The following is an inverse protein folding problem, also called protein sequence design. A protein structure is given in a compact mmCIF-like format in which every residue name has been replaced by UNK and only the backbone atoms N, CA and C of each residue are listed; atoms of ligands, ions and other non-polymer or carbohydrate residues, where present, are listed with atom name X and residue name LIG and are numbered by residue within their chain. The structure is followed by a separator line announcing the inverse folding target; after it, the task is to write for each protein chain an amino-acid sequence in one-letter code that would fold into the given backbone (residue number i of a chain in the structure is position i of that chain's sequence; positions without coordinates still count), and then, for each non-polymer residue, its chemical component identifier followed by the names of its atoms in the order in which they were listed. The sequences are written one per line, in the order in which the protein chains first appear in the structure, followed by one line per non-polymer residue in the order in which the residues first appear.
data_IF_705096190807
#
_entry.id   IF_705096190807
#
_cell.length_a   1.000
_cell.length_b   1.000
_cell.length_c   1.000
_cell.angle_alpha   90.00
_cell.angle_beta   90.00
_cell.angle_gamma   90.00
#
_symmetry.space_group_name_H-M   'P 1'
#
loop_
_entity.id
_entity.type
_entity.pdbx_description
1 polymer ?
#
# COMPACT_ATOMS: atom_id res chain seq x y z
N UNK A 1 -11.07 38.16 19.42
CA UNK A 1 -11.17 37.97 18.10
C UNK A 1 -9.90 37.39 17.39
N UNK A 2 -8.52 37.32 17.63
CA UNK A 2 -7.84 36.29 17.06
C UNK A 2 -7.99 34.52 17.37
N UNK A 3 -8.28 34.18 18.51
CA UNK A 3 -9.02 32.86 18.79
C UNK A 3 -10.18 32.47 17.95
N UNK A 4 -11.40 33.81 17.54
CA UNK A 4 -12.18 33.36 16.52
C UNK A 4 -12.04 32.61 15.19
N UNK A 5 -11.20 33.72 14.79
CA UNK A 5 -10.78 33.75 13.39
C UNK A 5 -9.91 32.33 13.15
N UNK A 6 -8.70 31.89 14.46
CA UNK A 6 -8.60 30.69 14.23
C UNK A 6 -9.46 29.31 14.39
N UNK A 7 -10.69 29.55 14.71
CA UNK A 7 -11.62 28.92 15.16
C UNK A 7 -12.12 28.55 13.57
N UNK A 8 -12.39 29.70 12.84
CA UNK A 8 -13.04 30.34 11.56
C UNK A 8 -12.25 29.41 10.63
N UNK A 9 -11.01 29.49 10.60
CA UNK A 9 -10.17 29.08 9.55
C UNK A 9 -10.24 27.59 9.88
N UNK A 10 -9.90 26.91 10.88
CA UNK A 10 -9.94 25.60 11.20
C UNK A 10 -11.51 24.88 10.34
N UNK A 11 -12.34 25.57 10.60
CA UNK A 11 -13.62 25.09 10.65
C UNK A 11 -13.71 24.88 8.71
N UNK A 12 -13.69 26.26 8.35
CA UNK A 12 -13.14 26.08 6.52
C UNK A 12 -12.40 25.38 6.26
N UNK A 13 -11.34 25.22 6.63
CA UNK A 13 -10.27 23.90 6.46
C UNK A 13 -10.82 22.51 6.41
N UNK A 14 -11.64 22.15 7.35
CA UNK A 14 -11.93 21.25 7.60
C UNK A 14 -13.26 20.77 6.91
N UNK A 15 -14.03 21.51 6.75
CA UNK A 15 -15.00 21.46 5.21
C UNK A 15 -14.45 21.50 4.25
N UNK A 16 -13.42 22.23 3.84
CA UNK A 16 -12.79 21.47 2.27
C UNK A 16 -12.39 20.30 2.59
N UNK A 17 -11.50 20.19 3.54
CA UNK A 17 -10.98 18.92 3.60
C UNK A 17 -11.89 17.39 3.19
N UNK A 18 -13.12 17.37 4.21
CA UNK A 18 -13.97 16.63 3.44
C UNK A 18 -14.26 16.67 2.46
N UNK A 19 -15.01 17.88 1.85
CA UNK A 19 -15.59 18.25 0.28
C UNK A 19 -14.08 16.87 -0.74
N UNK A 20 -12.63 17.38 -0.53
CA UNK A 20 -12.18 16.48 -1.59
C UNK A 20 -12.03 15.43 -0.91
N UNK A 21 -12.12 14.70 0.00
CA UNK A 21 -11.99 13.13 0.24
C UNK A 21 -13.30 12.84 -0.05
N UNK A 22 -14.49 13.33 -0.09
CA UNK A 22 -16.10 12.52 -0.16
C UNK A 22 -16.00 12.81 -2.06
N UNK A 23 -15.32 13.49 -3.03
CA UNK A 23 -15.01 13.79 -4.02
C UNK A 23 -13.97 12.97 -4.44
N UNK A 24 -13.39 12.32 -3.82
CA UNK A 24 -11.90 11.32 -4.04
C UNK A 24 -12.71 10.03 -4.69
N UNK A 25 -13.59 9.57 -2.81
CA UNK A 25 -13.89 8.62 -3.15
C UNK A 25 -15.20 8.73 -3.83
N UNK A 26 -16.19 9.26 -4.38
CA UNK A 26 -17.54 9.12 -5.38
C UNK A 26 -16.52 9.03 -6.62
N UNK A 27 -15.74 9.91 -7.59
CA UNK A 27 -14.76 9.11 -8.47
C UNK A 27 -14.22 8.12 -7.90
N UNK A 28 -13.98 7.64 -7.53
CA UNK A 28 -12.95 6.14 -6.95
C UNK A 28 -14.07 5.00 -7.26
N UNK A 29 -15.31 5.11 -7.18
CA UNK A 29 -16.11 4.03 -6.61
C UNK A 29 -16.45 3.65 -7.67
N UNK A 30 -16.92 4.17 -9.26
CA UNK A 30 -16.76 3.50 -10.75
C UNK A 30 -16.05 2.58 -11.08
N UNK A 31 -15.00 3.27 -11.29
CA UNK A 31 -14.39 2.05 -11.81
C UNK A 31 -13.41 0.46 -10.86
N UNK A 32 -14.06 0.77 -10.08
CA UNK A 32 -14.01 -0.49 -9.06
C UNK A 32 -14.93 -1.29 -8.80
N UNK A 33 -16.50 -0.37 -9.26
CA UNK A 33 -17.64 -1.37 -9.49
C UNK A 33 -18.18 -2.01 -10.31
N UNK A 34 -17.02 -0.97 -11.56
CA UNK A 34 -17.34 -1.62 -13.03
C UNK A 34 -17.07 -3.23 -13.52
N UNK A 35 -18.05 -3.85 -13.50
CA UNK A 35 -18.10 -5.61 -13.61
C UNK A 35 -17.70 -6.45 -12.63
N UNK A 36 -17.43 -5.90 -11.48
CA UNK A 36 -16.79 -6.20 -10.50
C UNK A 36 -16.97 -8.03 -10.63
N UNK A 37 -18.03 -8.25 -10.52
CA UNK A 37 -18.66 -10.38 -10.30
C UNK A 37 -17.70 -10.72 -11.67
N UNK A 38 -17.35 -10.05 -13.26
CA UNK A 38 -17.50 -10.66 -14.22
C UNK A 38 -15.73 -10.62 -14.35
N UNK A 39 -15.44 -9.21 -13.92
CA UNK A 39 -14.14 -8.73 -14.15
C UNK A 39 -13.27 -8.07 -12.93
N UNK A 40 -12.27 -8.27 -12.79
CA UNK A 40 -10.75 -9.20 -13.26
C UNK A 40 -11.13 -10.75 -13.52
N UNK A 41 -10.52 -11.72 -14.28
CA UNK A 41 -11.15 -12.82 -14.45
C UNK A 41 -10.52 -13.54 -13.26
N UNK A 42 -11.10 -14.62 -13.08
CA UNK A 42 -10.97 -15.07 -11.31
C UNK A 42 -9.08 -15.67 -11.38
N UNK A 43 -8.64 -15.46 -10.38
CA UNK A 43 -7.29 -15.35 -9.99
C UNK A 43 -7.58 -16.88 -9.14
N UNK A 44 -6.02 -17.94 -9.20
CA UNK A 44 -6.57 -19.17 -8.15
C UNK A 44 -6.40 -18.21 -7.18
N UNK A 45 -5.93 -17.04 -6.35
CA UNK A 45 -5.88 -17.26 -5.03
C UNK A 45 -7.32 -16.97 -4.41
N UNK A 46 -8.14 -16.36 -5.66
CA UNK A 46 -9.66 -16.04 -5.27
C UNK A 46 -10.44 -17.64 -5.41
N UNK A 47 -10.03 -18.16 -5.89
CA UNK A 47 -10.74 -19.44 -5.62
C UNK A 47 -9.93 -20.72 -4.57
N UNK A 48 -9.02 -20.26 -3.78
CA UNK A 48 -8.83 -20.61 -3.15
C UNK A 48 -9.26 -20.14 -1.78
N UNK A 49 -9.14 -18.94 -1.45
CA UNK A 49 -9.46 -18.29 -0.35
C UNK A 49 -11.20 -18.23 -0.09
N UNK A 50 -11.89 -18.38 -1.26
CA UNK A 50 -13.52 -18.72 -0.93
C UNK A 50 -13.32 -20.32 -1.17
N UNK A 51 -12.80 -21.36 -1.30
CA UNK A 51 -12.49 -22.77 -0.82
C UNK A 51 -12.19 -22.75 0.95
N UNK A 52 -11.58 -21.80 1.17
CA UNK A 52 -11.27 -21.47 2.93
C UNK A 52 -12.81 -21.32 3.21
N UNK A 53 -13.11 -19.72 2.85
CA UNK A 53 -14.68 -19.51 3.16
C UNK A 53 -15.27 -20.21 3.97
N UNK A 54 -16.20 -21.06 2.42
CA UNK A 54 -17.16 -21.98 2.50
C UNK A 54 -16.68 -23.11 3.91
N UNK A 55 -15.10 -23.61 3.66
CA UNK A 55 -14.93 -24.29 4.96
C UNK A 55 -14.87 -23.52 6.26
N UNK A 56 -14.85 -22.51 6.79
CA UNK A 56 -14.80 -21.96 7.89
C UNK A 56 -16.55 -21.81 8.01
N UNK A 57 -17.75 -21.06 7.10
CA UNK A 57 -19.17 -21.18 7.16
C UNK A 57 -19.67 -22.71 7.45
N UNK A 58 -18.84 -23.80 6.68
CA UNK A 58 -19.51 -25.09 7.00
C UNK A 58 -19.20 -25.59 8.68
N UNK A 59 -18.27 -25.62 9.27
CA UNK A 59 -17.60 -25.89 10.19
C UNK A 59 -18.11 -24.93 11.59
N UNK A 60 -18.39 -23.96 11.07
CA UNK A 60 -18.85 -22.81 11.88
C UNK A 60 -17.61 -22.15 13.25
N UNK A 61 -16.44 -22.77 12.63
CA UNK A 61 -14.86 -21.91 12.86
C UNK A 61 -14.62 -20.52 12.85
N UNK A 62 -15.17 -19.65 14.01
CA UNK A 62 -14.76 -18.57 13.47
C UNK A 62 -13.17 -18.04 14.44
N UNK A 63 -11.99 -18.91 14.23
CA UNK A 63 -11.12 -18.45 15.31
C UNK A 63 -10.36 -17.32 14.43
N UNK A 64 -10.10 -16.32 14.86
CA UNK A 64 -9.25 -15.18 14.08
C UNK A 64 -7.85 -15.76 13.88
N UNK A 65 -7.34 -16.44 14.99
CA UNK A 65 -6.40 -17.38 14.96
C UNK A 65 -5.50 -18.11 13.52
N UNK A 66 -6.81 -18.59 12.96
CA UNK A 66 -7.06 -19.44 12.09
C UNK A 66 -5.91 -19.28 10.46
N UNK A 67 -4.78 -20.45 10.85
CA UNK A 67 -4.25 -20.22 9.64
C UNK A 67 -4.97 -20.10 8.16
N UNK A 68 -4.49 -18.93 7.75
CA UNK A 68 -4.89 -19.09 5.96
C UNK A 68 -4.38 -20.25 5.58
N UNK A 69 -5.39 -20.42 3.78
CA UNK A 69 -5.02 -22.17 3.17
C UNK A 69 -3.19 -21.73 3.10
N UNK A 70 -2.74 -20.68 2.52
CA UNK A 70 -1.24 -20.64 2.03
C UNK A 70 -0.43 -20.89 4.17
N UNK A 71 -0.79 -20.78 4.94
CA UNK A 71 -0.47 -20.75 6.13
C UNK A 71 0.84 -19.90 6.37
N UNK A 72 0.87 -19.13 5.59
CA UNK A 72 1.47 -17.50 6.21
C UNK A 72 1.23 -16.29 6.77
N UNK A 73 -0.19 -16.62 7.19
CA UNK A 73 -1.02 -15.37 7.73
C UNK A 73 -2.05 -15.99 8.23
N UNK A 74 -3.11 -15.11 9.05
CA UNK A 74 -4.51 -15.70 9.11
C UNK A 74 -5.54 -15.27 8.55
N UNK A 75 -6.58 -15.48 9.31
CA UNK A 75 -7.88 -15.43 8.33
C UNK A 75 -8.17 -14.23 8.79
N UNK A 76 -8.11 -13.13 9.37
CA UNK A 76 -8.72 -11.67 10.22
C UNK A 76 -8.82 -11.22 8.90
N UNK A 77 -8.34 -11.31 8.02
CA UNK A 77 -8.52 -10.22 7.23
C UNK A 77 -9.74 -10.15 5.79
N UNK A 78 -10.12 -11.71 6.30
CA UNK A 78 -11.11 -12.11 5.45
C UNK A 78 -12.95 -11.87 6.15
N UNK A 79 -12.45 -11.44 7.71
CA UNK A 79 -13.79 -11.72 7.99
C UNK A 79 -14.76 -10.60 7.69
N UNK A 80 -14.65 -9.62 7.14
CA UNK A 80 -15.68 -8.62 6.67
C UNK A 80 -16.21 -9.56 4.75
N UNK A 81 -15.44 -10.32 4.39
CA UNK A 81 -15.84 -11.30 3.30
C UNK A 81 -16.72 -12.69 3.81
N UNK A 82 -16.43 -13.22 4.87
CA UNK A 82 -17.27 -14.10 5.67
C UNK A 82 -18.61 -13.44 6.09
N UNK A 83 -18.61 -12.36 6.85
CA UNK A 83 -19.63 -11.75 7.15
C UNK A 83 -20.29 -11.21 5.95
N UNK A 84 -20.50 -10.47 4.73
CA UNK A 84 -21.04 -10.34 3.86
C UNK A 84 -21.62 -11.69 3.38
N UNK A 85 -21.01 -12.85 3.24
CA UNK A 85 -21.50 -13.80 2.97
C UNK A 85 -22.47 -14.52 3.95
N UNK A 86 -22.06 -14.65 4.91
CA UNK A 86 -23.14 -15.03 5.89
C UNK A 86 -24.36 -13.98 5.46
N UNK A 87 -24.58 -13.14 5.50
CA UNK A 87 -25.28 -11.94 6.02
C UNK A 87 -26.34 -12.36 3.95
N UNK A 88 -25.49 -12.36 3.37
CA UNK A 88 -26.66 -12.09 2.07
C UNK A 88 -26.31 -13.72 1.15
N UNK A 89 -25.82 -14.73 1.53
CA UNK A 89 -25.89 -15.93 1.09
C UNK A 89 -24.85 -16.08 -0.02
N UNK A 90 -24.49 -17.36 -0.29
CA UNK A 90 -23.26 -18.07 -1.36
C UNK A 90 -23.30 -17.70 -2.71
N UNK A 91 -24.41 -17.05 -3.36
CA UNK A 91 -25.02 -17.00 -4.79
C UNK A 91 -23.91 -16.25 -5.30
N UNK A 92 -23.47 -15.47 -4.29
CA UNK A 92 -22.50 -14.23 -4.89
C UNK A 92 -21.22 -13.97 -4.13
N UNK A 93 -20.62 -15.11 -3.57
CA UNK A 93 -19.04 -15.07 -2.89
C UNK A 93 -18.07 -14.53 -3.50
N UNK A 94 -18.17 -15.04 -4.70
CA UNK A 94 -16.35 -13.78 -5.81
C UNK A 94 -17.22 -12.27 -5.48
N UNK A 95 -18.24 -11.82 -5.77
CA UNK A 95 -18.67 -10.71 -5.55
C UNK A 95 -18.02 -10.01 -4.59
N UNK A 96 -18.79 -10.47 -2.91
CA UNK A 96 -18.57 -10.16 -2.12
C UNK A 96 -17.32 -10.22 -1.43
N UNK A 97 -16.23 -11.28 -1.69
CA UNK A 97 -15.17 -11.56 -1.40
C UNK A 97 -14.09 -10.16 -2.12
N UNK A 98 -14.75 -9.97 -3.47
CA UNK A 98 -14.27 -8.33 -4.27
C UNK A 98 -14.27 -7.53 -3.34
N UNK A 99 -15.67 -6.98 -3.10
CA UNK A 99 -16.17 -5.90 -2.66
C UNK A 99 -15.41 -5.58 -1.22
N UNK A 100 -15.03 -6.47 -0.35
CA UNK A 100 -13.84 -6.41 0.45
C UNK A 100 -12.82 -5.62 0.49
N UNK A 101 -12.38 -6.28 -0.45
CA UNK A 101 -11.20 -5.76 -1.00
C UNK A 101 -11.29 -3.98 -1.81
N UNK A 102 -12.34 -4.03 -2.46
CA UNK A 102 -12.73 -2.61 -2.87
C UNK A 102 -12.65 -1.55 -1.57
N UNK A 103 -13.47 -1.94 -0.90
CA UNK A 103 -14.05 -1.51 0.62
C UNK A 103 -12.47 -0.75 1.01
N UNK A 104 -11.54 -2.17 1.30
CA UNK A 104 -10.06 -1.39 1.83
C UNK A 104 -9.62 -0.57 0.91
N UNK A 105 -9.14 -0.38 -0.47
CA UNK A 105 -8.78 0.13 -1.71
C UNK A 105 -9.74 1.91 -1.35
N UNK A 106 -11.10 2.09 -0.88
CA UNK A 106 -11.03 3.78 -0.80
C UNK A 106 -10.88 3.83 0.26
N UNK A 107 -11.21 2.86 1.74
CA UNK A 107 -10.46 3.62 2.65
C UNK A 107 -8.85 3.75 2.71
N UNK A 108 -8.08 3.14 1.71
CA UNK A 108 -7.13 3.40 2.14
C UNK A 108 -6.66 5.03 0.93
N UNK A 109 -7.87 6.04 0.06
CA UNK A 109 -7.47 6.93 -0.66
C UNK A 109 -7.71 8.07 0.99
N UNK A 110 -7.91 7.82 2.47
CA UNK A 110 -8.08 8.83 2.86
C UNK A 110 -6.88 9.07 3.76
N UNK A 111 -6.07 7.83 4.56
CA UNK A 111 -4.55 8.53 4.95
C UNK A 111 -3.97 8.55 3.97
N UNK A 112 -3.84 8.42 2.59
CA UNK A 112 -3.26 8.60 1.24
C UNK A 112 -3.34 10.27 1.23
N UNK A 113 -4.82 10.53 0.92
CA UNK A 113 -4.99 11.68 0.89
C UNK A 113 -4.45 13.23 1.59
N UNK A 114 -4.61 12.71 3.42
CA UNK A 114 -3.97 13.00 4.49
C UNK A 114 -2.28 13.23 4.75
N UNK A 115 -1.29 12.56 4.01
CA UNK A 115 -0.02 12.07 4.10
C UNK A 115 0.31 13.22 2.73
N UNK A 116 -0.46 13.17 1.63
CA UNK A 116 0.07 13.92 0.59
C UNK A 116 -0.13 15.37 0.61
N UNK A 117 -1.44 15.75 1.60
CA UNK A 117 -1.77 17.19 2.16
C UNK A 117 -0.59 17.76 2.77
N UNK A 118 -0.10 16.80 3.71
CA UNK A 118 1.32 17.10 4.64
C UNK A 118 2.15 17.66 3.67
N UNK A 119 2.33 17.37 2.82
CA UNK A 119 3.42 18.19 2.02
C UNK A 119 3.10 18.89 0.96
N UNK A 120 2.24 19.15 0.62
CA UNK A 120 1.76 19.92 0.00
C UNK A 120 0.37 20.93 0.31
N UNK A 121 -0.53 21.04 -0.51
CA UNK A 121 -2.23 21.87 -0.23
C UNK A 121 -3.29 20.67 -1.05
N UNK A 122 -4.65 20.93 -0.07
CA UNK A 122 -5.43 20.04 -0.70
C UNK A 122 -5.98 19.69 -2.38
N UNK A 123 -5.40 20.78 -2.73
CA UNK A 123 -5.67 20.83 -4.73
C UNK A 123 -4.93 19.89 -4.91
N UNK A 124 -3.51 19.96 -5.17
CA UNK A 124 -2.25 19.11 -5.25
C UNK A 124 -2.58 17.29 -4.59
N UNK A 125 -3.10 17.17 -3.25
CA UNK A 125 -3.58 16.22 -2.33
C UNK A 125 -4.80 15.15 -3.22
N UNK A 126 -5.96 16.66 -3.22
CA UNK A 126 -6.59 15.76 -4.19
C UNK A 126 -6.39 15.33 -5.64
N UNK A 127 -5.45 16.07 -6.52
CA UNK A 127 -4.93 15.51 -7.94
C UNK A 127 -4.47 14.15 -7.75
N UNK A 128 -3.38 13.96 -7.12
CA UNK A 128 -2.50 13.29 -6.76
C UNK A 128 -2.89 11.73 -5.94
N UNK A 129 -4.15 11.81 -5.53
CA UNK A 129 -4.62 10.66 -4.46
C UNK A 129 -6.03 10.11 -5.49
N UNK A 130 -6.41 10.71 -6.35
CA UNK A 130 -7.27 10.79 -7.76
C UNK A 130 -6.17 9.76 -8.99
N UNK A 131 -5.34 10.40 -8.72
CA UNK A 131 -3.64 9.50 -9.92
C UNK A 131 -4.14 8.35 -9.04
N UNK A 132 -3.57 7.82 -8.09
CA UNK A 132 -3.07 6.97 -7.54
C UNK A 132 -4.05 6.06 -7.04
N UNK A 133 -5.44 6.29 -6.88
CA UNK A 133 -6.87 5.64 -6.65
C UNK A 133 -7.15 4.98 -8.15
N UNK A 134 -6.72 5.99 -9.46
CA UNK A 134 -7.51 5.21 -10.74
C UNK A 134 -6.16 5.06 -11.11
N UNK A 135 -4.73 4.27 -10.93
CA UNK A 135 -3.72 3.74 -11.08
C UNK A 135 -4.38 2.12 -11.71
N UNK A 136 -4.45 1.59 -12.61
CA UNK A 136 -4.56 0.91 -13.52
C UNK A 136 -3.88 -0.64 -12.40
N UNK A 137 -2.60 -0.32 -11.50
CA UNK A 137 -2.14 -1.17 -10.86
C UNK A 137 -2.81 -1.47 -9.34
N UNK A 138 -3.19 -0.18 -8.93
CA UNK A 138 -3.72 -0.13 -7.56
C UNK A 138 -4.76 -0.69 -7.66
N UNK A 139 -6.09 -0.76 -8.92
CA UNK A 139 -7.20 -0.75 -8.98
C UNK A 139 -7.40 -2.08 -9.13
N UNK A 140 -6.35 -2.89 -9.53
CA UNK A 140 -5.88 -4.65 -10.28
C UNK A 140 -6.33 -5.32 -8.71
N UNK A 141 -5.11 -4.76 -7.54
CA UNK A 141 -5.79 -5.06 -6.10
C UNK A 141 -6.98 -4.30 -5.18
N UNK A 142 -7.50 -3.45 -5.72
CA UNK A 142 -8.75 -3.16 -5.43
C UNK A 142 -9.96 -3.96 -5.92
N UNK A 143 -9.85 -4.83 -6.67
CA UNK A 143 -10.85 -5.55 -7.27
C UNK A 143 -10.84 -7.28 -7.45
N UNK A 144 -9.56 -7.68 -7.44
CA UNK A 144 -9.60 -8.89 -6.76
C UNK A 144 -9.25 -8.86 -5.31
N UNK A 145 -10.06 -10.11 -5.22
CA UNK A 145 -10.31 -10.97 -4.08
C UNK A 145 -9.47 -11.26 -3.28
N UNK A 146 -7.81 -11.30 -3.54
CA UNK A 146 -6.73 -10.87 -2.65
C UNK A 146 -6.58 -9.74 -1.79
N UNK A 147 -7.59 -9.64 -0.37
CA UNK A 147 -7.75 -8.85 0.05
C UNK A 147 -6.74 -8.24 1.13
N UNK A 148 -5.90 -9.46 1.49
CA UNK A 148 -4.90 -9.16 2.50
C UNK A 148 -4.00 -8.12 2.03
N UNK A 149 -3.40 -8.11 0.21
CA UNK A 149 -2.33 -7.16 -0.13
C UNK A 149 -2.93 -5.50 0.50
N UNK A 150 -4.17 -5.34 0.13
CA UNK A 150 -4.55 -3.95 -0.49
C UNK A 150 -4.80 -3.86 0.96
N UNK A 151 -5.64 -4.55 1.95
CA UNK A 151 -5.38 -4.31 3.87
C UNK A 151 -4.24 -4.10 3.98
N UNK A 152 -3.44 -4.73 3.93
CA UNK A 152 -1.66 -4.15 4.50
C UNK A 152 -1.48 -2.76 4.20
N UNK A 153 -1.73 -2.74 2.80
CA UNK A 153 -1.31 -1.50 2.00
C UNK A 153 -2.28 -0.24 3.12
N UNK A 154 -3.51 -0.13 2.95
CA UNK A 154 -4.50 0.59 3.44
C UNK A 154 -3.62 0.79 5.34
N UNK A 155 -3.39 -0.23 5.97
CA UNK A 155 -3.14 -0.26 7.33
C UNK A 155 -1.48 0.86 7.32
N UNK A 156 -0.82 0.50 6.27
CA UNK A 156 0.58 0.42 6.11
C UNK A 156 0.47 2.55 6.30
N UNK A 157 -0.30 2.49 5.50
CA UNK A 157 -0.69 4.26 5.31
C UNK A 157 -0.83 4.98 6.81
N UNK A 158 -2.16 4.19 7.35
CA UNK A 158 -2.59 4.20 8.71
C UNK A 158 -1.61 4.68 9.45
N UNK A 159 -0.90 3.44 9.72
CA UNK A 159 0.68 3.03 10.94
C UNK A 159 1.20 4.40 11.15
N UNK A 160 1.75 5.23 9.12
CA UNK A 160 2.66 5.93 9.09
C UNK A 160 1.79 7.25 9.64
N UNK A 161 0.43 7.57 9.21
CA UNK A 161 -0.28 8.73 9.15
C UNK A 161 -0.02 9.06 11.45
N UNK A 162 -0.77 8.18 11.69
CA UNK A 162 -0.36 7.33 13.22
C UNK A 162 0.81 7.99 13.92
N UNK A 163 1.70 7.72 13.56
CA UNK A 163 3.70 7.92 13.74
C UNK A 163 3.45 9.32 13.60
N UNK A 164 3.20 10.13 12.45
CA UNK A 164 3.16 11.68 12.01
C UNK A 164 2.15 12.30 12.67
N UNK A 165 1.04 11.56 13.27
CA UNK A 165 0.37 12.38 14.31
C UNK A 165 0.58 12.65 15.92
N UNK A 166 1.39 11.67 15.68
CA UNK A 166 1.92 11.35 17.19
C UNK A 166 3.16 12.65 17.56
N UNK A 167 3.86 13.24 16.60
CA UNK A 167 4.56 13.94 16.65
C UNK A 167 4.50 15.61 15.80
N UNK A 168 3.24 15.44 15.69
CA UNK A 168 2.52 16.79 15.02
C UNK A 168 2.72 18.06 15.74
N UNK A 169 2.46 18.25 17.37
CA UNK A 169 3.04 19.07 18.18
C UNK A 169 4.21 18.84 18.84
N UNK A 170 5.56 20.13 17.71
CA UNK A 170 6.32 19.80 18.32
C UNK A 170 6.99 20.05 19.66
N UNK A 171 5.85 20.51 20.71
CA UNK A 171 5.92 20.34 21.85
C UNK A 171 5.74 19.44 22.74
N UNK A 172 4.77 18.77 22.49
CA UNK A 172 3.96 17.41 22.83
C UNK A 172 3.91 16.66 22.26
N UNK A 173 4.69 15.10 22.32
CA UNK A 173 4.03 13.60 21.38
C UNK A 173 2.50 13.23 21.92
N UNK A 174 1.80 13.23 21.50
CA UNK A 174 0.41 12.64 21.90
C UNK A 174 0.80 10.96 22.00
N UNK A 175 0.69 10.53 23.45
CA UNK A 175 1.26 9.26 23.56
C UNK A 175 -0.30 8.14 22.51
N UNK A 176 -1.49 8.37 22.86
CA UNK A 176 -2.62 7.88 22.05
C UNK A 176 -2.03 7.37 20.64
N UNK A 177 -1.67 8.40 19.82
CA UNK A 177 -1.20 8.19 18.60
C UNK A 177 0.13 7.28 18.03
N UNK A 178 0.88 6.95 19.55
CA UNK A 178 1.96 5.97 19.61
C UNK A 178 1.62 4.62 19.91
N UNK A 179 0.41 4.64 20.51
CA UNK A 179 -0.46 3.27 20.93
C UNK A 179 -1.16 2.65 19.83
N UNK A 180 -2.04 3.43 18.93
CA UNK A 180 -2.65 3.16 18.22
C UNK A 180 -1.51 2.75 16.97
N UNK A 181 -0.74 3.69 17.01
CA UNK A 181 0.11 3.28 16.14
C UNK A 181 1.06 1.17 16.21
N UNK A 182 1.22 1.25 17.24
CA UNK A 182 2.08 -0.38 17.73
C UNK A 182 0.96 -1.03 17.39
N UNK A 183 -0.23 -0.97 17.84
CA UNK A 183 -1.42 -1.91 17.25
C UNK A 183 -1.78 -1.96 16.12
N UNK A 184 -1.66 -0.66 15.38
CA UNK A 184 -2.03 -1.22 13.48
C UNK A 184 -0.75 -1.81 13.29
N UNK A 185 0.69 -1.60 13.70
CA UNK A 185 1.56 -2.78 13.35
C UNK A 185 1.14 -4.07 13.59
N UNK A 186 0.60 -4.56 14.69
CA UNK A 186 0.23 -5.60 15.48
C UNK A 186 -0.64 -6.11 14.14
N UNK A 187 -1.88 -5.68 13.94
CA UNK A 187 -2.74 -6.21 13.63
C UNK A 187 -2.33 -6.66 11.40
N UNK A 188 -1.20 -5.45 11.15
CA UNK A 188 -0.39 -5.72 10.07
C UNK A 188 -0.28 -7.13 10.24
N UNK A 189 0.81 -7.41 11.54
CA UNK A 189 1.52 -9.10 11.36
C UNK A 189 0.62 -10.10 11.11
N UNK A 190 -0.52 -10.10 11.20
CA UNK A 190 -1.80 -10.89 11.10
C UNK A 190 -2.25 -11.18 10.04
N UNK A 191 -1.66 -10.53 9.16
CA UNK A 191 -1.84 -10.19 7.52
C UNK A 191 -1.02 -10.81 6.29
N UNK A 192 -0.96 -10.31 5.27
CA UNK A 192 0.52 -10.60 4.39
C UNK A 192 1.93 -10.54 4.85
N UNK A 193 2.23 -11.69 4.70
CA UNK A 193 3.58 -11.51 4.90
C UNK A 193 4.98 -10.36 4.63
N UNK A 194 4.47 -10.40 3.64
CA UNK A 194 5.40 -9.05 2.91
C UNK A 194 5.24 -7.98 3.79
N UNK A 195 4.35 -7.39 4.01
CA UNK A 195 3.91 -6.25 4.65
C UNK A 195 4.87 -6.13 5.90
N UNK A 196 5.31 -7.02 6.66
CA UNK A 196 5.91 -7.39 7.89
C UNK A 196 7.40 -6.14 8.01
N UNK A 197 7.66 -6.13 6.43
CA UNK A 197 8.83 -4.94 5.85
C UNK A 197 8.23 -3.17 6.82
N UNK A 198 6.87 -3.18 6.57
CA UNK A 198 6.26 -1.95 7.14
C UNK A 198 6.26 -1.78 8.58
N UNK A 199 6.33 -2.88 9.45
CA UNK A 199 6.53 -3.30 10.52
C UNK A 199 7.89 -2.66 11.46
N UNK A 200 8.44 -3.25 10.70
CA UNK A 200 10.41 -2.82 10.98
C UNK A 200 11.10 -1.70 10.14
N UNK A 201 10.36 -1.28 9.13
CA UNK A 201 10.46 -0.11 8.81
C UNK A 201 10.06 1.38 9.50
N UNK A 202 8.75 0.59 10.30
CA UNK A 202 7.95 1.96 11.47
C UNK A 202 8.64 1.95 12.19
N UNK A 203 9.48 1.02 12.83
CA UNK A 203 10.04 1.15 14.06
C UNK A 203 11.19 2.38 13.95
N UNK A 204 12.11 1.97 12.89
CA UNK A 204 13.42 3.33 11.82
C UNK A 204 12.53 4.32 11.54
N UNK A 205 11.50 4.85 11.12
CA UNK A 205 10.61 5.73 11.36
C UNK A 205 10.51 6.83 12.39
N UNK A 206 9.58 5.91 13.32
CA UNK A 206 9.77 6.17 15.03
C UNK A 206 10.77 7.12 15.64
N UNK A 207 12.19 6.14 15.77
CA UNK A 207 13.40 6.70 15.73
C UNK A 207 13.74 7.96 15.22
N UNK A 208 13.70 8.06 13.82
CA UNK A 208 13.88 9.38 12.81
C UNK A 208 13.19 10.02 13.60
N UNK A 209 11.68 10.04 13.89
CA UNK A 209 10.64 10.84 14.57
C UNK A 209 11.18 12.12 15.38
N UNK A 210 11.69 10.78 16.45
CA UNK A 210 12.12 11.17 17.75
C UNK A 210 13.10 11.94 17.60
N UNK A 211 14.22 11.21 16.33
CA UNK A 211 15.35 12.38 16.33
C UNK A 211 15.41 13.68 15.64
N UNK A 212 14.56 13.94 14.84
CA UNK A 212 14.15 15.03 14.24
C UNK A 212 13.47 16.25 15.14
N UNK A 213 12.54 15.60 16.03
CA UNK A 213 12.14 16.34 17.17
C UNK A 213 12.47 16.71 18.05
N UNK A 214 13.58 16.10 18.32
CA UNK A 214 14.43 17.12 19.54
C UNK A 214 13.74 16.89 20.61
N UNK A 215 12.79 15.42 20.92
CA UNK A 215 12.58 15.18 22.49
C UNK A 215 13.20 14.40 23.41
N UNK A 216 13.14 14.49 24.81
CA UNK A 216 14.20 14.24 25.32
C UNK A 216 14.20 12.84 25.50
N UNK A 217 15.21 12.21 25.79
CA UNK A 217 16.25 10.69 25.87
C UNK A 217 14.84 9.83 26.84
N UNK A 218 14.21 10.04 27.99
CA UNK A 218 13.24 9.61 28.38
C UNK A 218 12.13 9.61 27.80
N UNK A 219 11.93 10.50 27.06
CA UNK A 219 10.40 10.65 26.40
C UNK A 219 10.35 9.92 25.47
N UNK A 220 11.71 9.52 24.04
CA UNK A 220 12.21 9.13 23.49
C UNK A 220 11.58 7.60 23.59
N UNK A 221 12.45 7.24 25.13
CA UNK A 221 12.76 5.59 25.22
C UNK A 221 11.36 5.21 25.87
N UNK A 222 10.60 6.26 26.15
CA UNK A 222 8.70 5.93 26.55
C UNK A 222 7.57 5.52 25.49
N UNK A 223 8.08 6.36 23.97
CA UNK A 223 7.61 6.27 22.96
C UNK A 223 8.00 4.83 22.67
N UNK A 224 8.87 4.46 22.53
CA UNK A 224 9.50 3.20 21.64
C UNK A 224 8.79 2.80 22.38
N UNK A 225 9.11 2.61 23.59
CA UNK A 225 8.31 1.10 24.60
C UNK A 225 7.24 0.95 24.67
N UNK A 226 6.39 2.20 24.48
CA UNK A 226 4.99 1.83 24.46
C UNK A 226 4.83 1.48 23.00
N UNK A 227 4.99 1.41 21.67
CA UNK A 227 5.17 1.42 20.48
C UNK A 227 5.23 0.00 20.50
N UNK A 228 6.29 -0.47 20.93
CA UNK A 228 6.92 -1.94 21.31
C UNK A 228 5.75 -3.19 21.71
N UNK A 229 5.68 -2.36 23.15
CA UNK A 229 4.24 -3.30 23.86
C UNK A 229 3.08 -3.41 23.49
N UNK A 230 2.76 -2.08 22.72
CA UNK A 230 1.47 -2.50 21.96
C UNK A 230 1.31 -3.46 20.75
N UNK A 231 2.50 -3.30 19.80
CA UNK A 231 2.38 -4.05 18.81
C UNK A 231 2.99 -5.67 19.58
N UNK A 232 3.29 -5.83 20.16
CA UNK A 232 4.18 -7.10 21.53
C UNK A 232 2.08 -7.44 21.69
N UNK A 233 1.62 -6.97 21.78
CA UNK A 233 0.45 -6.95 23.08
C UNK A 233 -0.40 -7.51 22.24
N UNK A 234 -1.20 -7.00 20.77
CA UNK A 234 -1.61 -7.23 19.89
C UNK A 234 -1.48 -8.61 18.89
N UNK A 235 -0.08 -8.56 18.87
CA UNK A 235 1.03 -10.10 17.66
C UNK A 235 1.03 -10.95 18.86
N UNK A 236 1.15 -11.08 20.49
CA UNK A 236 1.14 -11.79 21.16
C UNK A 236 0.67 -13.39 20.69
N UNK A 237 -1.40 -13.74 20.40
CA UNK A 237 -1.76 -14.40 20.22
C UNK A 237 -1.10 -15.01 19.44
N UNK A 238 -0.93 -14.80 18.07
CA UNK A 238 -0.37 -15.14 16.64
C UNK A 238 0.99 -15.46 17.26
N UNK A 239 1.94 -14.86 17.73
CA UNK A 239 3.33 -15.35 18.12
C UNK A 239 3.17 -16.48 18.50
N UNK A 240 2.67 -16.57 19.64
CA UNK A 240 2.47 -18.04 20.31
C UNK A 240 1.78 -19.42 19.81
N UNK A 241 1.28 -19.18 18.96
CA UNK A 241 0.22 -19.81 17.86
C UNK A 241 1.50 -20.37 15.99
N UNK A 242 2.15 -18.93 15.89
CA UNK A 242 3.24 -19.59 15.08
C UNK A 242 4.46 -20.28 16.05
N UNK A 243 5.00 -20.11 16.73
CA UNK A 243 5.99 -20.18 17.57
C UNK A 243 5.81 -22.31 17.96
N UNK A 244 4.49 -22.57 18.07
CA UNK A 244 3.77 -23.62 17.98
C UNK A 244 3.89 -24.38 16.66
N UNK A 245 4.01 -23.70 15.46
CA UNK A 245 3.84 -24.25 14.25
C UNK A 245 4.85 -23.80 13.35
N UNK A 246 5.76 -23.58 13.35
CA UNK A 246 6.61 -22.04 12.94
C UNK A 246 6.96 -23.11 11.54
N UNK A 247 7.22 -24.43 11.52
CA UNK A 247 7.55 -24.76 9.48
C UNK A 247 6.57 -24.79 8.98
N UNK A 248 5.07 -24.93 9.70
CA UNK A 248 4.18 -24.08 8.66
C UNK A 248 4.12 -23.00 8.45
N UNK A 249 4.11 -22.14 9.07
CA UNK A 249 4.27 -20.87 9.29
C UNK A 249 5.09 -20.26 7.82
N UNK A 250 6.60 -21.16 7.72
CA UNK A 250 7.43 -20.75 7.08
C UNK A 250 7.68 -20.92 5.86
N UNK A 251 6.72 -22.50 5.41
CA UNK A 251 6.35 -23.14 4.50
C UNK A 251 6.14 -21.64 2.86
N UNK A 252 5.54 -20.84 3.44
CA UNK A 252 5.50 -20.28 1.91
C UNK A 252 6.83 -19.72 1.77
N UNK A 253 7.06 -18.65 2.66
CA UNK A 253 8.43 -17.73 2.60
C UNK A 253 9.70 -18.75 2.39
N UNK A 254 9.63 -19.91 2.64
CA UNK A 254 10.51 -21.04 2.03
C UNK A 254 10.71 -21.36 0.22
N UNK A 255 9.29 -21.69 0.01
CA UNK A 255 8.84 -21.86 -1.81
C UNK A 255 9.41 -20.21 -2.42
N UNK A 256 9.00 -19.19 -1.47
CA UNK A 256 9.48 -17.57 -2.81
C UNK A 256 10.44 -17.49 -2.29
N UNK A 257 11.36 -17.90 -1.55
CA UNK A 257 13.27 -17.28 -1.05
C UNK A 257 13.61 -17.81 -2.83
N UNK A 258 14.40 -16.80 -3.27
CA UNK A 258 14.89 -17.02 -4.37
C UNK A 258 16.26 -18.00 -4.41
N UNK A 259 16.94 -18.46 -2.99
CA UNK A 259 17.83 -19.41 -2.93
C UNK A 259 17.59 -20.48 -2.77
N UNK A 260 16.13 -20.94 -2.65
CA UNK A 260 15.12 -22.28 -3.01
C UNK A 260 14.78 -22.47 -4.29
N UNK A 261 14.93 -21.77 -5.42
CA UNK A 261 14.54 -21.45 -6.62
C UNK A 261 15.21 -22.88 -7.48
N UNK A 262 14.10 -23.74 -8.24
CA UNK A 262 14.08 -24.50 -9.38
C UNK A 262 14.91 -24.32 -10.28
N UNK A 263 15.94 -24.88 -10.76
CA UNK A 263 16.25 -24.91 -12.50
C UNK A 263 15.99 -25.86 -12.80
N UNK A 264 15.78 -25.45 -14.23
CA UNK A 264 16.26 -24.14 -14.72
C UNK A 264 15.24 -23.23 -14.29
N UNK A 265 15.92 -21.97 -14.02
CA UNK A 265 15.20 -20.63 -13.96
C UNK A 265 14.74 -19.44 -14.69
N UNK A 266 14.16 -19.65 -15.55
CA UNK A 266 13.88 -18.63 -16.75
C UNK A 266 14.59 -18.87 -17.72
N UNK A 267 14.83 -19.98 -18.25
CA UNK A 267 16.09 -20.33 -18.80
C UNK A 267 17.67 -20.43 -18.34
N UNK A 268 17.61 -19.77 -16.76
CA UNK A 268 19.39 -20.03 -16.07
C UNK A 268 19.27 -21.27 -15.56
N UNK A 269 20.28 -21.95 -16.13
CA UNK A 269 20.90 -23.21 -15.18
C UNK A 269 21.73 -22.96 -14.35
N UNK A 270 22.30 -21.76 -13.99
CA UNK A 270 23.23 -21.69 -13.20
C UNK A 270 22.78 -20.74 -11.58
N UNK A 271 23.25 -21.05 -10.76
CA UNK A 271 23.21 -20.04 -9.49
C UNK A 271 23.29 -18.97 -9.09
N UNK A 272 24.58 -18.56 -9.75
CA UNK A 272 25.62 -17.31 -9.87
C UNK A 272 24.50 -16.05 -10.81
N UNK A 273 24.00 -16.56 -11.89
CA UNK A 273 22.80 -15.83 -12.95
C UNK A 273 21.75 -15.33 -12.36
N UNK A 274 21.23 -16.24 -11.12
CA UNK A 274 19.75 -15.80 -10.87
C UNK A 274 20.20 -14.12 -10.12
N UNK A 275 20.98 -14.04 -9.52
CA UNK A 275 21.44 -12.88 -8.53
C UNK A 275 21.20 -11.95 -9.41
N UNK A 276 22.24 -11.96 -10.78
CA UNK A 276 22.28 -10.91 -11.48
C UNK A 276 20.34 -10.47 -11.68
N UNK A 277 20.42 -11.62 -12.32
CA UNK A 277 18.86 -11.79 -13.09
C UNK A 277 18.03 -10.87 -11.93
N UNK A 278 17.96 -11.60 -11.05
CA UNK A 278 16.94 -10.49 -9.88
C UNK A 278 17.20 -9.45 -9.61
N UNK A 279 18.34 -9.01 -9.40
CA UNK A 279 18.57 -7.32 -9.34
C UNK A 279 18.55 -6.65 -10.86
N UNK A 280 18.95 -6.99 -11.82
CA UNK A 280 18.49 -6.50 -13.29
C UNK A 280 17.19 -6.09 -13.62
N UNK A 281 16.64 -7.59 -13.55
CA UNK A 281 14.61 -7.21 -13.48
C UNK A 281 13.94 -5.96 -12.85
N UNK A 282 14.88 -6.71 -11.28
CA UNK A 282 14.41 -5.69 -10.26
C UNK A 282 13.95 -4.17 -10.37
N UNK A 283 15.68 -3.42 -10.82
CA UNK A 283 15.88 -2.20 -11.04
C UNK A 283 15.31 -2.02 -12.42
N UNK A 284 15.01 -2.17 -12.99
CA UNK A 284 14.48 -2.14 -14.48
C UNK A 284 12.52 -1.89 -14.32
N UNK A 285 12.06 -2.60 -13.57
CA UNK A 285 11.10 -2.95 -13.44
C UNK A 285 10.43 -1.45 -12.17
N UNK A 286 11.17 -1.70 -11.46
CA UNK A 286 11.11 -0.43 -9.94
C UNK A 286 11.58 0.10 -10.10
N UNK A 287 12.78 0.57 -10.50
CA UNK A 287 13.53 1.80 -10.50
C UNK A 287 13.47 2.44 -12.21
N UNK A 288 14.03 2.06 -12.76
CA UNK A 288 14.10 2.61 -14.07
C UNK A 288 12.05 3.02 -14.38
N UNK A 289 11.02 2.28 -13.75
CA UNK A 289 9.84 2.19 -14.43
C UNK A 289 9.39 1.59 -15.94
N UNK A 290 10.28 0.57 -15.90
CA UNK A 290 10.22 -0.22 -17.88
C UNK A 290 8.99 -1.69 -17.35
N UNK A 291 8.55 -1.66 -18.06
CA UNK A 291 7.95 -2.93 -18.65
C UNK A 291 8.77 -3.96 -18.87
N UNK A 292 8.52 -4.93 -17.55
CA UNK A 292 9.37 -6.54 -18.18
C UNK A 292 8.68 -7.60 -18.24
N UNK A 293 8.81 -8.29 -19.18
CA UNK A 293 8.58 -9.87 -19.05
C UNK A 293 9.22 -10.79 -18.07
N UNK A 294 8.05 -10.91 -16.87
CA UNK A 294 8.42 -11.98 -15.33
C UNK A 294 8.90 -12.95 -15.62
N UNK A 295 8.28 -13.77 -16.93
CA UNK A 295 9.15 -15.26 -17.35
C UNK A 295 8.28 -16.21 -16.59
N UNK A 296 6.95 -15.94 -16.07
CA UNK A 296 6.24 -16.69 -15.01
C UNK A 296 5.06 -16.23 -15.53
N UNK A 297 4.18 -17.06 -14.90
CA UNK A 297 2.36 -17.01 -15.25
C UNK A 297 1.52 -16.34 -14.24
N UNK A 298 2.07 -15.84 -13.26
CA UNK A 298 1.87 -14.92 -11.69
C UNK A 298 1.54 -13.49 -12.32
N UNK A 299 2.79 -13.56 -12.99
CA UNK A 299 3.01 -11.68 -12.95
C UNK A 299 2.08 -10.96 -14.01
N UNK A 300 1.17 -11.59 -15.21
CA UNK A 300 0.05 -11.07 -15.94
C UNK A 300 -1.18 -10.66 -15.03
N UNK A 301 -0.98 -11.63 -13.83
CA UNK A 301 -2.44 -11.49 -13.07
C UNK A 301 -2.83 -9.92 -12.40
N UNK A 302 -1.20 -9.50 -12.46
CA UNK A 302 -1.27 -8.46 -11.30
C UNK A 302 -0.32 -7.15 -12.14
N UNK A 303 0.45 -6.99 -12.76
CA UNK A 303 1.25 -6.52 -13.49
C UNK A 303 0.79 -6.96 -15.00
N UNK A 304 0.36 -5.86 -16.30
CA UNK A 304 0.08 -6.20 -17.72
C UNK A 304 1.69 -6.55 -18.31
N UNK A 305 2.38 -7.11 -18.68
CA UNK A 305 3.61 -7.43 -19.27
C UNK A 305 4.25 -6.89 -20.31
N UNK A 306 5.36 -6.10 -20.40
CA UNK A 306 5.89 -5.51 -21.68
C UNK A 306 5.57 -3.78 -21.31
N UNK A 307 4.76 -3.29 -20.33
CA UNK A 307 3.62 -2.25 -19.71
C UNK A 307 4.26 -1.59 -18.65
N UNK A 308 5.05 -0.43 -18.37
CA UNK A 308 5.40 0.23 -16.80
C UNK A 308 4.25 -0.08 -15.96
N UNK A 309 5.08 -0.08 -14.73
CA UNK A 309 4.08 -0.50 -13.44
C UNK A 309 3.35 0.99 -13.40
N UNK A 310 3.58 1.89 -13.74
CA UNK A 310 3.27 3.44 -13.78
C UNK A 310 2.53 3.97 -14.82
N UNK A 311 1.54 4.80 -15.23
CA UNK A 311 1.60 5.47 -16.27
C UNK A 311 3.04 6.89 -16.45
N UNK A 312 2.90 7.11 -17.67
CA UNK A 312 4.14 8.06 -18.20
C UNK A 312 3.50 9.43 -17.05
N UNK A 313 3.15 10.07 -16.91
CA UNK A 313 2.70 11.45 -16.17
C UNK A 313 3.07 11.23 -14.78
N UNK A 314 3.18 10.19 -14.18
CA UNK A 314 3.34 9.95 -12.89
C UNK A 314 5.16 9.40 -13.11
N UNK A 315 5.26 8.68 -13.66
CA UNK A 315 6.37 7.77 -14.00
C UNK A 315 7.71 9.50 -14.74
N UNK A 316 7.66 10.84 -14.81
CA UNK A 316 8.50 11.86 -14.92
C UNK A 316 8.51 12.46 -13.84
N UNK A 317 7.21 12.30 -13.30
CA UNK A 317 6.98 13.14 -11.51
C UNK A 317 7.15 12.88 -10.50
N UNK A 318 7.45 11.49 -10.76
CA UNK A 318 8.13 10.93 -9.20
C UNK A 318 9.45 10.89 -9.47
N UNK A 319 10.30 11.03 -10.81
CA UNK A 319 12.24 11.05 -10.91
C UNK A 319 12.26 12.67 -10.85
N UNK A 320 11.57 13.38 -11.08
CA UNK A 320 11.65 14.82 -10.98
C UNK A 320 11.43 15.18 -9.19
N UNK A 321 10.60 14.33 -8.64
CA UNK A 321 10.06 14.49 -7.46
C UNK A 321 11.47 14.03 -6.41
N UNK A 322 11.65 13.19 -6.79
CA UNK A 322 13.16 12.31 -6.31
C UNK A 322 14.38 13.08 -6.20
N UNK A 323 14.37 14.12 -7.54
CA UNK A 323 15.65 14.58 -7.79
C UNK A 323 15.12 16.09 -6.61
N UNK A 324 14.17 16.82 -6.98
CA UNK A 324 13.80 17.44 -5.73
C UNK A 324 13.69 17.14 -4.48
N UNK A 325 13.52 16.06 -4.09
CA UNK A 325 13.68 15.36 -2.83
C UNK A 325 15.03 15.35 -1.88
N UNK A 326 16.22 14.72 -2.99
CA UNK A 326 17.49 14.50 -2.85
C UNK A 326 18.22 15.91 -2.47
N UNK A 327 17.81 16.94 -3.81
CA UNK A 327 19.15 17.98 -3.63
C UNK A 327 18.19 19.29 -2.29
N UNK A 328 17.52 19.10 -1.53
CA UNK A 328 16.87 19.70 -0.91
C UNK A 328 16.55 18.73 0.52
N UNK A 329 17.56 18.91 2.21
CA UNK A 329 17.54 18.52 3.19
C UNK A 329 15.68 18.71 3.93
N UNK A 330 15.39 19.80 3.51
CA UNK A 330 13.81 19.89 3.66
C UNK A 330 12.68 18.98 3.08
N UNK A 331 13.23 18.83 1.58
CA UNK A 331 12.13 17.83 1.31
C UNK A 331 12.65 16.43 1.34
N UNK A 332 13.63 15.97 1.55
CA UNK A 332 14.44 14.78 1.74
C UNK A 332 13.71 14.38 3.64
N UNK A 333 13.95 15.27 4.47
CA UNK A 333 13.74 15.17 5.93
C UNK A 333 11.96 14.39 5.42
N UNK A 334 11.24 15.04 4.34
CA UNK A 334 9.92 14.49 4.62
C UNK A 334 9.69 13.69 3.63
N UNK A 335 10.33 12.95 2.55
CA UNK A 335 10.11 12.30 1.89
C UNK A 335 10.88 10.81 1.32
N UNK A 336 12.52 11.29 2.32
CA UNK A 336 13.08 9.90 2.38
C UNK A 336 12.44 8.53 3.02
N UNK A 337 12.01 8.93 3.99
CA UNK A 337 11.06 7.42 4.34
C UNK A 337 10.24 6.87 3.04
N UNK A 338 9.52 7.35 2.17
CA UNK A 338 9.19 6.85 1.63
C UNK A 338 9.92 6.35 0.38
N UNK A 339 11.32 7.15 0.23
CA UNK A 339 12.18 6.56 -1.18
C UNK A 339 12.61 5.43 0.24
N UNK A 340 12.86 4.92 1.27
CA UNK A 340 13.46 4.02 2.01
C UNK A 340 11.95 2.94 2.03
N UNK A 341 11.10 2.88 1.93
CA UNK A 341 10.00 2.10 1.17
C UNK A 341 10.16 1.30 0.34
N UNK A 342 10.72 2.28 -0.52
CA UNK A 342 10.48 2.02 -2.04
C UNK A 342 12.07 0.47 -2.46
N UNK A 343 13.31 0.85 -1.89
CA UNK A 343 13.85 0.39 -1.58
C UNK A 343 13.96 -0.46 -1.02
N UNK A 344 13.25 -0.68 0.79
CA UNK A 344 13.56 -2.04 1.24
C UNK A 344 12.39 -2.94 0.15
N UNK A 345 11.07 -2.64 -0.14
CA UNK A 345 10.35 -3.33 -1.06
C UNK A 345 10.99 -4.07 -2.26
N UNK A 346 12.04 -3.30 -2.63
CA UNK A 346 12.73 -3.89 -3.71
C UNK A 346 13.47 -5.00 -3.65
N UNK A 347 14.60 -4.67 -2.50
CA UNK A 347 15.35 -5.83 -2.12
C UNK A 347 14.40 -6.95 -1.14
N UNK A 348 14.05 -7.06 -0.46
CA UNK A 348 13.17 -7.78 0.56
C UNK A 348 11.84 -8.56 0.07
N UNK A 349 11.12 -7.75 -1.26
CA UNK A 349 9.89 -8.39 -2.06
C UNK A 349 10.14 -8.57 -3.51
N UNK A 350 11.49 -8.46 -4.04
CA UNK A 350 11.54 -8.38 -5.63
C UNK A 350 13.05 -9.36 -5.64
N UNK A 351 14.21 -8.94 -4.84
CA UNK A 351 15.67 -9.47 -5.40
C UNK A 351 15.69 -10.68 -4.77
N UNK A 352 15.30 -10.75 -3.17
CA UNK A 352 15.38 -11.87 -2.62
C UNK A 352 14.23 -12.68 -2.70
N UNK A 353 13.39 -12.46 -3.76
CA UNK A 353 12.08 -13.58 -4.20
C UNK A 353 12.21 -14.03 -5.65
N UNK A 354 11.30 -14.79 -5.37
CA UNK A 354 11.56 -15.73 -6.82
C UNK A 354 10.55 -14.74 -7.39
N UNK A 355 10.50 -14.61 -9.22
CA UNK A 355 9.61 -14.31 -10.38
C UNK A 355 9.61 -12.77 -10.00
N UNK A 356 11.13 -11.68 -9.78
CA UNK A 356 10.40 -10.30 -10.64
C UNK A 356 10.03 -10.18 -11.83
N UNK A 357 9.91 -9.17 -12.02
CA UNK A 357 8.77 -8.41 -11.67
C UNK A 357 7.56 -9.02 -10.77
N UNK A 358 7.42 -8.78 -9.26
CA UNK A 358 6.04 -9.02 -9.38
C UNK A 358 5.33 -8.09 -8.32
N UNK A 359 4.33 -7.69 -9.03
CA UNK A 359 2.99 -6.96 -8.47
C UNK A 359 2.63 -7.02 -7.08
N UNK A 360 2.27 -8.40 -6.29
CA UNK A 360 1.86 -8.47 -5.07
C UNK A 360 2.84 -8.23 -3.97
N UNK A 361 4.07 -8.53 -4.46
CA UNK A 361 5.06 -8.29 -3.50
C UNK A 361 5.53 -6.80 -3.61
N UNK A 362 5.29 -6.23 -4.55
CA UNK A 362 5.53 -4.46 -4.84
C UNK A 362 4.39 -3.35 -4.41
N UNK A 363 3.30 -3.78 -3.99
CA UNK A 363 2.06 -3.29 -4.01
C UNK A 363 2.35 -2.19 -2.75
N UNK A 364 2.82 -2.36 -1.74
CA UNK A 364 3.23 -1.83 -0.57
C UNK A 364 4.54 -0.51 -0.52
N UNK A 365 5.28 -0.14 -2.29
CA UNK A 365 5.50 0.84 -2.42
C UNK A 365 5.31 1.50 -3.37
N UNK A 366 3.88 0.93 -3.55
CA UNK A 366 2.96 1.79 -5.00
C UNK A 366 2.69 3.23 -4.15
N UNK A 367 2.22 3.64 -2.85
CA UNK A 367 2.11 4.75 -2.57
C UNK A 367 2.98 5.84 -2.48
N UNK A 368 4.34 5.23 -2.44
CA UNK A 368 5.52 6.07 -1.90
C UNK A 368 5.86 6.83 -3.48
N UNK A 369 6.01 6.20 -4.95
CA UNK A 369 6.06 6.84 -6.02
C UNK A 369 5.29 7.74 -6.11
N UNK A 370 3.71 8.16 -5.78
CA UNK A 370 3.00 9.38 -5.92
C UNK A 370 3.02 10.10 -4.38
N UNK A 371 3.23 9.63 -3.86
CA UNK A 371 3.36 10.61 -2.47
C UNK A 371 5.29 12.05 -3.34
N UNK A 372 5.96 11.31 -3.36
CA UNK A 372 7.79 11.60 -3.98
C UNK A 372 6.78 12.26 -5.04
N UNK A 373 6.15 11.69 -6.10
CA UNK A 373 5.55 12.77 -7.73
C UNK A 373 4.85 14.12 -7.25
N UNK A 374 3.99 13.86 -5.53
CA UNK A 374 3.70 14.94 -5.12
C UNK A 374 4.43 16.16 -4.89
N UNK A 375 5.47 15.90 -4.76
CA UNK A 375 6.79 16.93 -4.75
C UNK A 375 6.97 17.67 -5.59
N UNK A 376 6.99 17.02 -6.85
CA UNK A 376 7.05 17.58 -7.84
C UNK A 376 5.79 18.97 -8.52
N UNK A 377 4.83 18.09 -8.31
CA UNK A 377 3.61 19.40 -8.59
C UNK A 377 3.58 20.18 -7.57
N UNK A 378 3.98 19.99 -6.47
CA UNK A 378 4.01 21.47 -5.03
C UNK A 378 5.50 21.68 -5.59
N UNK A 379 6.70 21.56 -6.27
CA UNK A 379 7.49 22.76 -6.72
C UNK A 379 7.23 23.66 -7.95
N UNK A 380 5.95 22.83 -8.70
CA UNK A 380 6.25 23.71 -9.92
C UNK A 380 4.48 24.78 -9.21
N UNK A 381 3.85 24.43 -8.26
CA UNK A 381 3.02 24.93 -7.60
C UNK A 381 3.92 26.58 -7.04
N UNK A 382 4.73 26.08 -6.48
CA UNK A 382 5.70 27.33 -5.93
C UNK A 382 6.69 27.64 -6.61
N UNK A 383 7.29 27.75 -7.72
CA UNK A 383 7.84 28.20 -8.92
C UNK A 383 6.68 29.13 -9.62
N UNK A 384 5.21 28.99 -9.86
CA UNK A 384 4.40 29.64 -10.74
C UNK A 384 3.98 30.81 -9.78
N UNK A 385 5.01 30.96 -8.68
CA UNK A 385 3.88 31.96 -7.47
C UNK A 385 2.90 31.60 -6.97
N UNK A 386 2.31 30.70 -6.89
CA UNK A 386 1.04 30.07 -6.37
C UNK A 386 0.20 30.22 -7.51
N UNK A 387 0.15 30.33 -8.85
CA UNK A 387 -0.85 30.36 -9.69
C UNK A 387 -1.96 29.56 -9.75
N UNK A 388 -3.16 30.01 -10.11
CA UNK A 388 -4.46 28.98 -9.75
C UNK A 388 -4.84 28.35 -11.03
N UNK A 389 -4.26 28.92 -12.22
CA UNK A 389 -3.91 28.19 -13.31
C UNK A 389 -3.78 26.68 -13.52
N UNK A 390 -1.94 26.60 -13.06
CA UNK A 390 -1.45 25.92 -12.91
C UNK A 390 -2.02 24.89 -11.77
N UNK A 391 -2.46 25.27 -10.70
CA UNK A 391 -3.24 24.00 -9.91
C UNK A 391 -4.77 23.60 -11.06
N UNK A 392 -5.49 24.33 -11.56
CA UNK A 392 -6.54 24.00 -12.81
C UNK A 392 -5.65 23.07 -14.08
N UNK A 393 -4.64 23.17 -14.17
CA UNK A 393 -3.36 22.05 -15.16
C UNK A 393 -3.54 20.77 -14.80
N UNK A 394 -3.02 21.17 -13.72
CA UNK A 394 -2.52 20.07 -12.60
C UNK A 394 -4.17 19.06 -12.27
N UNK A 395 -5.11 19.36 -11.75
CA UNK A 395 -6.23 18.95 -11.95
C UNK A 395 -6.88 17.93 -13.26
N UNK A 396 -7.09 18.95 -14.31
CA UNK A 396 -7.23 18.64 -15.72
C UNK A 396 -6.09 17.68 -15.84
N UNK A 397 -4.58 17.48 -16.16
CA UNK A 397 -4.24 16.16 -16.23
C UNK A 397 -4.20 15.06 -15.55
N UNK A 398 -4.53 15.47 -14.08
CA UNK A 398 -4.86 14.42 -13.41
C UNK A 398 -6.37 13.73 -13.52
N UNK A 399 -7.24 14.32 -13.87
CA UNK A 399 -8.30 13.57 -14.68
C UNK A 399 -8.32 12.69 -16.01
N UNK A 400 -7.53 13.44 -16.47
CA UNK A 400 -6.82 12.90 -18.40
C UNK A 400 -6.36 11.80 -17.79
N UNK A 401 -5.33 11.28 -16.91
CA UNK A 401 -4.99 10.31 -16.79
C UNK A 401 -5.04 9.43 -16.24
N UNK A 402 -6.30 10.05 -15.07
CA UNK A 402 -7.15 8.92 -14.41
C UNK A 402 -8.35 8.29 -14.92
N UNK A 403 -8.74 8.71 -16.08
CA UNK A 403 -9.56 8.12 -17.31
C UNK A 403 -8.48 7.64 -17.85
N UNK A 404 -7.63 7.79 -18.72
CA UNK A 404 -6.59 6.70 -19.37
C UNK A 404 -6.22 5.60 -18.74
N UNK A 405 -5.68 5.79 -17.37
CA UNK A 405 -5.39 4.66 -16.49
C UNK A 405 -6.73 3.93 -16.11
N UNK A 406 -7.67 4.29 -16.11
CA UNK A 406 -9.13 3.16 -15.92
C UNK A 406 -9.05 2.58 -17.54
N UNK A 407 -9.10 3.19 -18.56
CA UNK A 407 -9.51 2.73 -19.67
C UNK A 407 -8.08 1.52 -20.38
N UNK A 408 -7.34 1.87 -20.18
CA UNK A 408 -6.31 0.73 -19.63
C UNK A 408 -6.20 -0.22 -19.27
N UNK A 409 -6.94 0.23 -17.84
CA UNK A 409 -7.13 -1.40 -16.94
C UNK A 409 -8.05 -2.01 -17.94
N UNK A 410 -9.06 -1.44 -17.97
CA UNK A 410 -10.28 -1.98 -19.09
C UNK A 410 -9.90 -3.28 -20.14
N UNK A 411 -9.26 -2.47 -21.50
CA UNK A 411 -8.67 -3.12 -21.77
C UNK A 411 -7.44 -4.48 -21.50
N UNK A 412 -6.96 -3.50 -20.74
CA UNK A 412 -5.81 -5.43 -19.96
C UNK A 412 -6.79 -6.25 -19.79
N UNK A 413 -7.96 -5.61 -18.74
CA UNK A 413 -9.20 -7.00 -18.49
C UNK A 413 -9.75 -7.95 -19.50
N UNK A 414 -9.59 -7.09 -20.68
CA UNK A 414 -10.29 -8.12 -21.71
C UNK A 414 -8.93 -9.25 -22.22
N UNK A 415 -7.53 -9.14 -22.20
CA UNK A 415 -6.50 -9.65 -22.94
C UNK A 415 -5.54 -10.47 -21.84
N UNK A 416 -6.07 -10.35 -20.37
CA UNK A 416 -5.02 -10.68 -19.50
C UNK A 416 -5.11 -12.81 -19.45
N UNK A 417 -4.06 -12.78 -19.78
CA UNK A 417 -4.14 -14.59 -19.24
C UNK A 417 -3.63 -14.57 -17.71
N UNK A 418 -4.88 -15.31 -17.56
CA UNK A 418 -5.00 -15.59 -15.65
C UNK A 418 -4.82 -16.98 -15.67
#
# INVERSE_FOLDING_TARGET
MKHFFKRLTALVRKKGTLFYIGAIIILSLYPRLWMLSQKPPIIVDEAANLRMIHSILKNESLSPLEFHWDFSKTILTYYPSILLIKLFGNSNDLYFLRLTSLIYSLVALIPFFLLTRRLTNNVIAFAVTLLFGSSYYFLQFSRVGWVDIVFTTTLGLFLILFLQKAFEDKKSVRLIWIVVSGMTAGIIFYAYRGANVLISLSFLYLTFLQFTSHISFKKSFMTFILFFFTFLFVSLPWLIKISKNSDKYNLRANVVYIKNARLPYHGLSFKEDLTKYQILTSIKSWILLEGVIGGNEETPRYLPETFPPLNFFIRISFWAGAIISMLSYRNFKKTGFWLLIIITTIIFGQILTVHPPNGARALLMLPSYYIIAATFFNKIYEISAKNKIVLTIIILLSLFFSLQDFLFYQFWMEWIKV
#
